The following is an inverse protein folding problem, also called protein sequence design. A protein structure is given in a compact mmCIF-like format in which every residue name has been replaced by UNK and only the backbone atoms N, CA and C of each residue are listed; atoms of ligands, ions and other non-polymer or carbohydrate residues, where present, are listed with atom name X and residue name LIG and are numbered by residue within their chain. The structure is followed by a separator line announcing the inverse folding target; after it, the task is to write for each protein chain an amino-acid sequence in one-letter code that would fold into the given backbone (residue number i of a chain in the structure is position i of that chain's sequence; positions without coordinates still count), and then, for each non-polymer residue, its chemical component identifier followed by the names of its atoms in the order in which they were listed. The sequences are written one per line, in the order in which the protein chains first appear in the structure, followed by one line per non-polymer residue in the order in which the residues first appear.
data_IF_335057290339
#
_entry.id   IF_335057290339
#
_cell.length_a   1.000
_cell.length_b   1.000
_cell.length_c   1.000
_cell.angle_alpha   90.00
_cell.angle_beta   90.00
_cell.angle_gamma   90.00
#
_symmetry.space_group_name_H-M   'P 1'
#
loop_
_entity.id
_entity.type
_entity.pdbx_description
1 polymer ?
#
# COMPACT_ATOMS: atom_id res chain seq x y z
N UNK A 1 -38.17 15.54 3.30
CA UNK A 1 -37.57 15.13 4.54
C UNK A 1 -37.85 14.45 5.43
N UNK A 2 -36.25 13.44 5.49
CA UNK A 2 -36.63 12.49 6.81
C UNK A 2 -35.94 12.80 7.89
N UNK A 3 -36.41 12.69 8.91
CA UNK A 3 -35.79 13.06 10.06
C UNK A 3 -34.43 12.26 10.65
N UNK A 4 -33.49 12.90 10.90
CA UNK A 4 -32.53 11.56 11.78
C UNK A 4 -32.89 11.71 13.30
N UNK A 5 -32.85 10.67 13.53
CA UNK A 5 -33.14 10.28 15.17
C UNK A 5 -31.55 9.67 15.76
N UNK A 6 -30.95 10.52 16.21
CA UNK A 6 -29.49 10.00 17.48
C UNK A 6 -30.10 9.15 18.24
N UNK A 7 -29.34 8.08 18.32
CA UNK A 7 -29.50 7.05 19.06
C UNK A 7 -28.22 7.23 19.79
N UNK A 8 -28.23 8.26 20.90
CA UNK A 8 -27.04 7.82 22.28
C UNK A 8 -27.30 6.31 23.35
N UNK A 9 -26.74 5.45 22.65
CA UNK A 9 -26.82 4.20 22.92
C UNK A 9 -25.86 4.09 24.06
N UNK A 10 -25.84 3.78 25.42
CA UNK A 10 -24.98 3.33 26.50
C UNK A 10 -24.82 1.54 26.22
N UNK A 11 -23.14 1.47 26.23
CA UNK A 11 -23.11 0.32 26.47
C UNK A 11 -23.87 -0.48 26.77
N UNK A 12 -23.80 -1.97 26.11
CA UNK A 12 -24.80 -2.88 25.83
C UNK A 12 -24.77 -4.29 25.23
N UNK A 13 -23.84 -5.14 25.82
CA UNK A 13 -24.13 -5.99 25.42
C UNK A 13 -23.74 -7.25 24.66
N UNK A 14 -22.25 -7.29 24.23
CA UNK A 14 -21.82 -8.72 23.55
C UNK A 14 -20.00 -8.70 24.25
N UNK A 15 -20.44 -10.18 24.77
CA UNK A 15 -18.77 -10.38 25.63
C UNK A 15 -17.83 -10.80 24.45
N UNK A 16 -17.16 -9.69 23.71
CA UNK A 16 -15.85 -9.81 23.43
C UNK A 16 -14.74 -9.00 24.09
N UNK A 17 -14.33 -9.43 25.10
CA UNK A 17 -12.94 -9.02 25.93
C UNK A 17 -12.25 -9.62 25.76
N UNK A 18 -11.67 -8.77 24.36
CA UNK A 18 -9.82 -8.97 23.97
C UNK A 18 -9.35 -8.52 24.91
N UNK A 19 -8.71 -10.37 25.87
CA UNK A 19 -7.97 -9.55 26.77
C UNK A 19 -6.44 -8.74 25.42
N UNK A 20 -6.54 -7.79 26.20
CA UNK A 20 -5.25 -6.87 25.18
C UNK A 20 -3.77 -7.30 26.26
N UNK A 21 -3.91 -8.73 25.77
CA UNK A 21 -2.61 -9.19 25.89
C UNK A 21 -1.02 -7.86 25.33
N UNK A 22 -0.45 -8.07 25.92
CA UNK A 22 1.19 -7.08 25.19
C UNK A 22 0.98 -6.91 24.20
N UNK A 23 0.93 -5.43 24.04
CA UNK A 23 1.00 -4.85 22.83
C UNK A 23 2.68 -4.93 22.36
N UNK A 24 2.66 -5.65 22.24
CA UNK A 24 4.06 -6.00 21.65
C UNK A 24 4.35 -5.15 20.34
N UNK A 25 5.23 -4.23 21.00
CA UNK A 25 5.90 -3.31 20.35
C UNK A 25 6.81 -3.96 19.54
N UNK A 26 6.59 -4.11 18.43
CA UNK A 26 7.56 -4.64 17.49
C UNK A 26 8.88 -4.09 17.45
N UNK A 27 10.13 -4.69 16.93
CA UNK A 27 11.23 -3.88 16.77
C UNK A 27 11.68 -2.63 15.86
N UNK A 28 12.05 -2.18 15.92
CA UNK A 28 13.10 -1.48 14.84
C UNK A 28 12.89 -2.86 13.44
N UNK A 29 13.65 -3.05 13.16
CA UNK A 29 14.22 -4.00 12.61
C UNK A 29 13.10 -4.87 11.70
N UNK A 30 11.87 -5.57 12.69
CA UNK A 30 11.05 -6.32 12.23
C UNK A 30 9.78 -5.00 11.82
N UNK A 31 9.35 -4.10 12.11
CA UNK A 31 8.73 -2.72 11.62
C UNK A 31 9.55 -2.50 10.35
N UNK A 32 10.68 -2.36 9.90
CA UNK A 32 11.18 -1.63 8.66
C UNK A 32 11.01 -3.00 7.43
N UNK A 33 11.81 -4.02 8.20
CA UNK A 33 11.00 -5.53 7.19
C UNK A 33 9.80 -5.74 6.75
N UNK A 34 8.75 -4.83 7.81
CA UNK A 34 7.05 -5.39 7.40
C UNK A 34 6.95 -3.94 6.40
N UNK A 35 7.63 -3.13 6.17
CA UNK A 35 7.34 -2.36 5.61
C UNK A 35 8.16 -1.78 3.89
N UNK A 36 8.95 -2.25 4.27
CA UNK A 36 9.67 -2.93 3.29
C UNK A 36 9.36 -3.94 2.08
N UNK A 37 8.56 -4.66 2.53
CA UNK A 37 8.02 -5.58 1.97
C UNK A 37 6.70 -5.28 1.64
N UNK A 38 5.55 -4.59 1.82
CA UNK A 38 4.35 -4.01 2.07
C UNK A 38 4.51 -3.04 0.88
N UNK A 39 5.61 -2.08 0.48
CA UNK A 39 5.78 -0.70 0.01
C UNK A 39 6.17 -1.50 -1.75
N UNK A 40 7.35 -2.75 -1.79
CA UNK A 40 7.67 -3.17 -3.03
C UNK A 40 6.54 -3.97 -3.47
N UNK A 41 5.47 -4.96 -2.81
CA UNK A 41 4.36 -5.16 -3.38
C UNK A 41 3.28 -4.47 -3.72
N UNK A 42 3.23 -3.37 -2.96
CA UNK A 42 2.02 -2.40 -3.12
C UNK A 42 2.69 -1.62 -4.81
N UNK A 43 3.92 -1.36 -4.91
CA UNK A 43 4.21 -0.64 -5.84
C UNK A 43 4.44 -1.79 -6.82
N UNK A 44 5.05 -2.67 -7.08
CA UNK A 44 4.16 -4.17 -7.83
C UNK A 44 2.83 -3.93 -8.14
N UNK A 45 1.83 -3.87 -7.40
CA UNK A 45 0.33 -4.31 -7.90
C UNK A 45 0.02 -2.89 -8.98
N UNK A 46 0.58 -2.06 -8.31
CA UNK A 46 -0.03 -0.33 -9.36
C UNK A 46 0.41 -0.63 -10.59
N UNK A 47 1.98 -1.64 -11.34
CA UNK A 47 2.38 -1.67 -12.74
C UNK A 47 1.47 -2.28 -13.25
N UNK A 48 0.48 -2.91 -12.99
CA UNK A 48 -0.38 -3.77 -13.61
C UNK A 48 -1.38 -2.66 -14.33
N UNK A 49 -2.08 -1.88 -13.29
CA UNK A 49 -3.13 -1.06 -13.34
C UNK A 49 -2.45 0.16 -14.73
N UNK A 50 -0.91 0.60 -14.26
CA UNK A 50 -0.78 1.87 -15.07
C UNK A 50 -0.57 1.33 -16.51
N UNK A 51 0.03 -0.08 -16.95
CA UNK A 51 -0.11 -0.58 -18.18
C UNK A 51 -1.42 -0.96 -19.11
N UNK A 52 -2.33 -0.79 -17.86
CA UNK A 52 -4.03 -1.30 -18.68
C UNK A 52 -4.03 0.14 -18.76
N UNK A 53 -3.95 1.24 -17.89
CA UNK A 53 -4.56 2.84 -18.55
C UNK A 53 -3.41 3.54 -19.84
N UNK A 54 -2.03 2.63 -19.62
CA UNK A 54 -1.38 3.14 -21.08
C UNK A 54 -1.93 2.66 -22.01
N UNK A 55 -2.19 1.16 -22.09
CA UNK A 55 -2.66 0.76 -23.46
C UNK A 55 -4.07 1.62 -23.91
N UNK A 56 -4.91 1.70 -22.47
CA UNK A 56 -6.16 2.46 -23.39
C UNK A 56 -5.77 3.85 -23.67
N UNK A 57 -5.06 4.57 -22.91
CA UNK A 57 -4.73 6.10 -23.78
C UNK A 57 -3.30 6.20 -24.97
N UNK A 58 -3.32 5.12 -25.61
CA UNK A 58 -2.24 4.36 -26.77
C UNK A 58 -3.79 4.52 -27.74
N UNK A 59 -5.19 3.39 -27.13
CA UNK A 59 -6.12 3.03 -27.95
C UNK A 59 -6.71 4.56 -28.23
N UNK A 60 -6.09 5.83 -27.72
CA UNK A 60 -7.60 6.92 -27.55
C UNK A 60 -6.40 8.07 -28.50
N UNK A 61 -5.09 7.60 -29.21
CA UNK A 61 -3.88 8.55 -29.54
C UNK A 61 -3.85 9.43 -28.28
N UNK A 62 -3.56 9.26 -27.24
CA UNK A 62 -3.11 10.44 -26.39
C UNK A 62 -0.95 9.63 -26.50
N UNK A 63 -0.50 9.75 -27.10
CA UNK A 63 1.26 9.25 -26.96
C UNK A 63 1.53 9.39 -25.71
N UNK A 64 1.91 11.19 -25.61
CA UNK A 64 2.55 12.24 -24.64
C UNK A 64 2.09 11.61 -22.98
N UNK A 65 0.55 11.08 -22.79
CA UNK A 65 0.23 10.47 -21.52
C UNK A 65 0.77 9.02 -21.58
N UNK A 66 0.81 8.23 -22.29
CA UNK A 66 1.24 6.70 -22.35
C UNK A 66 2.76 7.02 -22.07
N UNK A 67 3.60 7.73 -22.85
CA UNK A 67 5.15 7.98 -22.73
C UNK A 67 5.35 7.91 -20.98
N UNK A 68 4.58 9.31 -20.22
CA UNK A 68 4.70 9.64 -19.22
C UNK A 68 4.48 8.67 -17.85
N UNK A 69 3.35 8.25 -18.42
CA UNK A 69 3.03 6.40 -17.43
C UNK A 69 3.61 5.97 -16.95
N UNK A 70 4.57 5.37 -18.74
CA UNK A 70 5.50 4.48 -19.07
C UNK A 70 6.68 5.19 -18.43
N UNK A 71 7.60 6.32 -18.23
CA UNK A 71 8.33 6.79 -17.54
C UNK A 71 8.23 6.83 -16.29
N UNK A 72 7.01 6.69 -15.47
CA UNK A 72 6.64 6.64 -13.96
C UNK A 72 6.62 5.44 -13.59
N UNK A 73 6.39 4.20 -14.37
CA UNK A 73 6.53 2.96 -13.98
C UNK A 73 8.12 2.67 -14.10
N UNK A 74 9.02 3.11 -15.25
CA UNK A 74 10.12 2.61 -14.50
C UNK A 74 11.20 3.64 -13.59
N UNK A 75 10.37 4.81 -13.39
CA UNK A 75 10.84 5.35 -11.93
C UNK A 75 10.58 4.00 -10.64
N UNK A 76 9.20 3.78 -10.82
CA UNK A 76 8.77 3.11 -9.20
C UNK A 76 9.14 1.82 -9.17
N UNK A 77 9.91 0.99 -10.23
CA UNK A 77 11.07 -0.28 -10.65
C UNK A 77 12.26 -0.16 -10.04
N UNK A 78 12.92 1.44 -10.46
CA UNK A 78 13.81 1.90 -9.66
C UNK A 78 13.94 1.85 -8.05
N UNK A 79 13.03 2.49 -7.57
CA UNK A 79 12.62 2.36 -6.25
C UNK A 79 12.41 1.70 -5.73
N UNK A 80 11.70 0.59 -6.35
CA UNK A 80 11.54 -1.16 -5.50
C UNK A 80 12.65 -1.68 -5.80
N UNK A 81 13.77 -1.30 -6.46
CA UNK A 81 15.32 -2.28 -6.83
C UNK A 81 15.63 -1.42 -5.55
N UNK A 82 15.63 -0.41 -4.92
CA UNK A 82 16.63 0.31 -3.94
C UNK A 82 15.94 -0.23 -2.51
N UNK A 83 14.40 -0.54 -2.51
CA UNK A 83 13.55 -1.21 -1.43
C UNK A 83 13.85 -2.26 -1.66
N UNK A 84 14.27 -2.93 -2.72
CA UNK A 84 14.92 -4.70 -1.91
C UNK A 84 16.64 -4.93 -1.90
N UNK A 85 17.40 -3.33 -2.25
CA UNK A 85 18.44 -3.77 -1.89
C UNK A 85 18.73 -3.03 0.03
N UNK A 86 17.98 -2.34 0.30
CA UNK A 86 17.20 -2.15 1.91
C UNK A 86 17.34 -3.11 2.95
N UNK A 87 16.22 -3.93 1.96
CA UNK A 87 15.72 -5.20 2.77
C UNK A 87 16.86 -6.33 2.66
N UNK A 88 17.86 -6.30 1.74
CA UNK A 88 19.21 -7.40 1.66
C UNK A 88 19.84 -6.99 2.92
N UNK A 89 20.35 -5.35 3.10
CA UNK A 89 21.36 -4.93 4.13
C UNK A 89 20.58 -5.56 5.10
N UNK A 90 19.28 -5.43 5.70
CA UNK A 90 18.70 -5.67 6.77
C UNK A 90 18.78 -7.14 7.12
N UNK A 91 18.51 -8.10 5.89
CA UNK A 91 18.82 -9.70 6.55
C UNK A 91 20.25 -9.82 6.81
N UNK A 92 21.69 -8.95 6.29
CA UNK A 92 22.77 -9.13 6.55
C UNK A 92 23.43 -8.63 7.83
N UNK A 93 22.97 -7.64 7.98
CA UNK A 93 23.37 -7.42 9.52
C UNK A 93 22.66 -7.77 11.06
#
# INVERSE_FOLDING_TARGET
MHEHHDHDNPCGGHSHCHSCGEHQSMSFEEKIDLLLAHWIDHNESHQEDYKKWAAQAKKEGKDEIVELILAAMQQFKEGNNRLRQAKQILEMS
#
